data_IF_497542554286
#
_entry.id   IF_497542554286
#
_cell.length_a   1.000
_cell.length_b   1.000
_cell.length_c   1.000
_cell.angle_alpha   90.00
_cell.angle_beta   90.00
_cell.angle_gamma   90.00
#
_symmetry.space_group_name_H-M   'P 1'
#
loop_
_entity.id
_entity.type
_entity.pdbx_description
1 polymer ?
#
# COMPACT_ATOMS: atom_id res chain seq x y z
N UNK A 1 7.05 14.69 -8.52
CA UNK A 1 6.45 13.08 -9.42
C UNK A 1 5.05 12.99 -10.34
N UNK A 2 4.65 11.93 -10.04
CA UNK A 2 2.76 12.06 -10.70
C UNK A 2 1.91 13.04 -10.41
N UNK A 3 1.88 13.98 -8.70
CA UNK A 3 1.40 14.67 -8.26
C UNK A 3 1.64 16.08 -9.20
N UNK A 4 3.10 16.21 -9.71
CA UNK A 4 2.88 17.69 -10.81
C UNK A 4 2.27 17.34 -11.59
N UNK A 5 2.45 16.02 -12.17
CA UNK A 5 1.89 15.47 -13.65
C UNK A 5 -0.05 16.00 -13.51
N UNK A 6 0.01 15.86 -12.53
CA UNK A 6 -2.00 16.02 -12.80
C UNK A 6 -2.30 17.40 -12.52
N UNK A 7 -1.14 18.31 -11.25
CA UNK A 7 -1.94 19.41 -11.54
C UNK A 7 -1.57 20.40 -12.51
N UNK A 8 -0.38 20.22 -13.14
CA UNK A 8 -0.03 20.80 -14.58
C UNK A 8 -0.57 20.32 -15.72
N UNK A 9 -1.27 19.07 -16.08
CA UNK A 9 -1.68 18.15 -17.01
C UNK A 9 -3.24 19.11 -16.84
N UNK A 10 -3.69 18.98 -15.87
CA UNK A 10 -5.11 19.76 -15.86
C UNK A 10 -5.76 21.38 -16.66
N UNK A 11 -4.66 21.86 -16.86
CA UNK A 11 -4.70 22.62 -17.31
C UNK A 11 -5.12 22.75 -19.33
N UNK A 12 -4.46 21.45 -19.40
CA UNK A 12 -4.60 20.72 -21.02
C UNK A 12 -5.37 19.60 -21.03
N UNK A 13 -5.80 18.87 -20.17
CA UNK A 13 -6.40 17.45 -20.17
C UNK A 13 -7.73 17.58 -18.93
N UNK A 14 -8.79 16.83 -19.25
CA UNK A 14 -10.12 16.77 -18.26
C UNK A 14 -9.49 16.14 -17.13
N UNK A 15 -9.95 16.61 -16.00
CA UNK A 15 -9.40 15.78 -15.01
C UNK A 15 -9.51 14.63 -14.54
N UNK A 16 -10.16 14.03 -15.16
CA UNK A 16 -10.35 12.25 -15.15
C UNK A 16 -8.84 11.71 -15.82
N UNK A 17 -8.66 12.26 -16.56
CA UNK A 17 -7.55 12.00 -17.40
C UNK A 17 -6.32 12.20 -16.73
N UNK A 18 -6.10 13.32 -16.21
CA UNK A 18 -4.99 13.52 -15.54
C UNK A 18 -5.15 12.46 -14.60
N UNK A 19 -5.85 12.54 -13.33
CA UNK A 19 -5.67 11.50 -12.48
C UNK A 19 -5.71 10.36 -13.39
N UNK A 20 -6.27 9.66 -13.97
CA UNK A 20 -5.84 8.39 -14.99
C UNK A 20 -3.86 8.01 -15.37
N UNK A 21 -3.80 9.18 -15.87
CA UNK A 21 -2.25 9.18 -15.99
C UNK A 21 -1.29 9.65 -15.05
N UNK A 22 -2.15 10.14 -13.62
CA UNK A 22 -1.04 9.96 -12.65
C UNK A 22 -0.94 8.72 -11.88
N UNK A 23 -2.12 8.16 -12.08
CA UNK A 23 -2.45 6.98 -11.34
C UNK A 23 -1.00 5.90 -12.39
N UNK A 24 -1.52 5.77 -13.48
CA UNK A 24 -0.43 4.78 -14.26
C UNK A 24 0.85 5.08 -14.36
N UNK A 25 1.33 6.47 -14.30
CA UNK A 25 3.02 7.08 -13.91
C UNK A 25 3.46 6.43 -12.68
N UNK A 26 2.20 6.96 -11.29
CA UNK A 26 2.49 6.27 -10.21
C UNK A 26 3.29 4.33 -9.97
N UNK A 27 1.99 3.82 -10.42
CA UNK A 27 2.38 2.31 -10.90
C UNK A 27 3.82 2.51 -11.88
N UNK A 28 4.34 2.59 -12.58
CA UNK A 28 5.55 3.03 -13.55
C UNK A 28 6.50 2.65 -12.84
N UNK A 29 6.75 4.21 -12.01
CA UNK A 29 7.63 4.50 -11.43
C UNK A 29 8.07 3.53 -10.41
N UNK A 30 7.14 2.84 -9.76
CA UNK A 30 7.21 1.72 -8.47
C UNK A 30 7.50 0.53 -9.28
N UNK A 31 7.51 0.44 -10.52
CA UNK A 31 7.73 -1.23 -11.10
C UNK A 31 6.48 -1.68 -10.72
N UNK A 32 5.11 -1.28 -10.49
CA UNK A 32 4.07 -2.39 -10.04
C UNK A 32 4.16 -2.85 -8.56
N UNK A 33 5.18 -2.86 -7.89
CA UNK A 33 5.91 -3.79 -6.82
C UNK A 33 4.34 -3.91 -5.65
N UNK A 34 3.83 -2.77 -5.45
CA UNK A 34 2.78 -2.91 -4.34
C UNK A 34 1.46 -3.50 -4.88
N UNK A 35 1.47 -3.16 -6.01
CA UNK A 35 0.11 -3.56 -6.90
C UNK A 35 0.08 -5.35 -7.22
N UNK A 36 1.16 -5.56 -7.42
CA UNK A 36 1.52 -7.07 -7.37
C UNK A 36 2.16 -7.68 -6.35
N UNK A 37 2.14 -6.85 -5.52
CA UNK A 37 2.20 -7.60 -3.87
C UNK A 37 0.51 -7.98 -3.08
N UNK A 38 -0.20 -6.87 -3.79
CA UNK A 38 -1.92 -6.74 -3.42
C UNK A 38 -2.23 -7.81 -4.30
N UNK A 39 -1.73 -7.98 -5.73
CA UNK A 39 -2.56 -9.20 -6.47
C UNK A 39 -2.26 -10.36 -5.80
N UNK A 40 -0.66 -10.50 -5.76
CA UNK A 40 -0.34 -12.09 -5.07
C UNK A 40 -0.89 -12.51 -3.53
N UNK A 41 -1.49 -11.28 -2.83
CA UNK A 41 -1.85 -11.77 -1.96
C UNK A 41 -2.84 -12.08 -1.59
N UNK A 42 -3.91 -11.42 -2.47
CA UNK A 42 -5.04 -11.84 -2.62
C UNK A 42 -5.12 -13.09 -3.28
N UNK A 43 -4.78 -13.69 -4.15
CA UNK A 43 -4.19 -14.72 -4.65
C UNK A 43 -4.02 -15.82 -3.91
N UNK A 44 -3.77 -15.76 -2.98
CA UNK A 44 -2.75 -16.53 -1.93
C UNK A 44 -3.72 -16.51 -0.68
N UNK A 45 -4.39 -15.49 -0.30
CA UNK A 45 -5.39 -15.54 0.80
C UNK A 45 -6.65 -16.22 -0.03
N UNK A 46 -7.24 -15.74 -0.83
CA UNK A 46 -8.64 -16.75 -1.65
C UNK A 46 -8.19 -17.82 -2.15
N UNK A 47 -6.93 -18.51 -2.74
CA UNK A 47 -6.88 -19.69 -3.07
C UNK A 47 -6.68 -20.61 -2.33
N UNK A 48 -5.58 -20.44 -1.22
CA UNK A 48 -4.63 -21.26 -0.35
C UNK A 48 -5.53 -21.52 0.90
N UNK A 49 -5.10 -22.43 1.31
CA UNK A 49 -6.00 -23.13 2.48
C UNK A 49 -5.81 -23.41 3.71
N UNK A 50 -3.78 -24.05 3.67
CA UNK A 50 -2.48 -23.58 4.53
C UNK A 50 -1.92 -22.94 4.03
N UNK A 51 -0.89 -22.18 5.17
CA UNK A 51 -0.02 -21.63 5.11
C UNK A 51 1.33 -21.50 3.89
N UNK A 52 1.38 -22.96 3.60
CA UNK A 52 2.10 -23.52 2.85
C UNK A 52 1.82 -22.99 1.16
N UNK A 53 0.74 -23.31 1.13
CA UNK A 53 0.07 -23.21 -0.15
C UNK A 53 -0.17 -21.70 -0.64
N UNK A 54 -0.68 -20.77 0.79
CA UNK A 54 -0.57 -19.55 0.46
C UNK A 54 0.54 -18.99 -0.15
N UNK A 55 1.72 -19.94 0.54
CA UNK A 55 2.87 -18.91 0.09
C UNK A 55 3.30 -19.57 -1.09
N UNK A 56 2.77 -20.10 -1.70
CA UNK A 56 3.24 -21.42 -2.74
C UNK A 56 2.17 -20.49 -4.11
N UNK A 57 1.39 -20.07 -3.95
CA UNK A 57 0.40 -19.14 -5.03
C UNK A 57 1.22 -17.81 -4.72
N UNK A 58 1.24 -17.28 -3.73
CA UNK A 58 1.73 -16.09 -3.83
C UNK A 58 3.38 -16.11 -4.51
N UNK A 59 4.03 -17.15 -4.50
CA UNK A 59 5.47 -17.39 -5.25
C UNK A 59 4.90 -17.56 -6.83
N UNK A 60 4.14 -17.51 -7.07
CA UNK A 60 3.48 -17.74 -8.72
C UNK A 60 3.53 -16.44 -9.20
N UNK A 61 4.08 -16.54 -10.67
CA UNK A 61 3.65 -15.00 -11.39
C UNK A 61 2.97 -14.93 -12.11
N UNK A 62 1.33 -16.47 -12.53
CA UNK A 62 0.75 -15.85 -12.76
C UNK A 62 -0.53 -15.24 -11.95
N UNK A 63 -1.11 -14.15 -12.58
CA UNK A 63 -2.39 -13.49 -11.60
C UNK A 63 -3.15 -14.69 -11.96
N UNK A 64 -3.88 -14.85 -10.65
CA UNK A 64 -5.42 -15.46 -10.37
C UNK A 64 -6.62 -14.67 -10.57
N UNK A 65 -7.48 -14.98 -10.23
CA UNK A 65 -9.11 -13.87 -10.25
C UNK A 65 -9.20 -13.20 -9.21
N UNK A 66 -8.55 -13.37 -7.96
CA UNK A 66 -8.88 -12.75 -6.56
C UNK A 66 -7.98 -11.57 -6.79
N UNK A 67 -6.58 -11.83 -7.46
CA UNK A 67 -5.59 -10.84 -8.11
C UNK A 67 -6.08 -10.01 -8.84
N UNK A 68 -6.40 -10.23 -9.81
CA UNK A 68 -7.12 -9.46 -10.75
C UNK A 68 -8.57 -8.79 -10.19
N UNK A 69 -9.04 -9.22 -9.56
CA UNK A 69 -10.26 -8.27 -9.06
C UNK A 69 -10.11 -7.48 -7.91
N UNK A 70 -9.36 -7.92 -7.29
CA UNK A 70 -8.59 -6.82 -6.25
C UNK A 70 -8.07 -5.67 -6.91
N UNK A 71 -7.10 -5.80 -7.48
CA UNK A 71 -6.37 -4.33 -8.19
C UNK A 71 -7.45 -3.53 -9.11
N UNK A 72 -8.76 -4.27 -9.81
CA UNK A 72 -9.34 -3.39 -10.41
C UNK A 72 -9.84 -2.57 -9.26
N UNK A 73 -10.78 -3.24 -8.15
CA UNK A 73 -11.21 -2.51 -7.75
C UNK A 73 -10.53 -1.37 -6.50
N UNK A 74 -9.24 -2.00 -6.46
CA UNK A 74 -8.06 -0.84 -5.70
C UNK A 74 -8.29 0.17 -6.43
N UNK A 75 -8.15 -0.08 -7.64
CA UNK A 75 -7.24 1.42 -8.87
C UNK A 75 -8.65 1.95 -8.96
N UNK A 76 -10.39 1.41 -9.20
CA UNK A 76 -11.23 2.18 -9.26
C UNK A 76 -11.46 3.17 -8.10
N UNK A 77 -11.52 2.70 -6.89
CA UNK A 77 -11.66 3.05 -5.32
C UNK A 77 -10.53 4.26 -5.55
N UNK A 78 -9.59 4.20 -5.67
CA UNK A 78 -8.47 5.37 -5.93
C UNK A 78 -8.79 6.39 -7.05
N UNK A 79 -9.41 6.01 -8.02
CA UNK A 79 -9.87 6.79 -9.16
C UNK A 79 -11.15 7.70 -8.49
N UNK A 80 -12.00 7.00 -8.00
CA UNK A 80 -12.97 7.89 -7.63
C UNK A 80 -12.73 8.71 -6.57
N UNK A 81 -12.06 8.43 -5.41
CA UNK A 81 -11.60 9.22 -4.08
C UNK A 81 -10.65 10.79 -4.79
N UNK A 82 -9.86 10.55 -6.08
CA UNK A 82 -9.18 11.91 -6.14
C UNK A 82 -10.15 12.40 -7.31
N UNK A 83 -11.26 11.62 -7.93
CA UNK A 83 -11.86 12.80 -9.02
C UNK A 83 -12.82 13.07 -8.02
N UNK A 84 -13.23 12.97 -6.54
CA UNK A 84 -14.36 13.11 -5.60
C UNK A 84 -13.72 14.25 -5.32
N UNK A 85 -12.41 15.05 -4.75
CA UNK A 85 -12.05 16.01 -4.25
C UNK A 85 -11.71 17.33 -5.28
N UNK A 86 -11.78 18.32 -5.07
CA UNK A 86 -11.08 19.46 -5.61
C UNK A 86 -9.72 18.98 -5.91
N UNK A 87 -9.16 19.76 -7.42
CA UNK A 87 -8.13 19.41 -8.02
C UNK A 87 -6.59 20.13 -7.16
N UNK A 88 -7.13 21.22 -6.12
CA UNK A 88 -6.02 21.88 -5.61
C UNK A 88 -5.58 21.00 -4.49
N UNK A 89 -6.46 20.00 -4.21
CA UNK A 89 -6.27 19.14 -2.73
C UNK A 89 -5.63 18.09 -3.35
N UNK A 90 -5.74 17.35 -4.45
CA UNK A 90 -4.95 15.60 -4.91
C UNK A 90 -3.61 16.03 -4.68
N UNK A 91 -2.79 16.92 -4.84
CA UNK A 91 -1.27 17.17 -4.59
C UNK A 91 -0.76 17.02 -2.87
N UNK A 92 -1.84 17.08 -2.33
CA UNK A 92 -1.24 17.12 -0.94
C UNK A 92 -2.15 15.52 -0.10
N UNK A 93 -3.15 15.04 -0.86
CA UNK A 93 -3.88 13.97 -0.41
C UNK A 93 -2.86 13.11 -0.89
N UNK A 94 -2.37 13.23 -1.85
CA UNK A 94 -1.86 11.77 -3.18
C UNK A 94 -0.16 11.75 -1.60
N UNK A 95 0.76 13.06 -1.68
CA UNK A 95 1.76 13.09 -0.92
C UNK A 95 1.53 12.16 0.36
N UNK A 96 0.33 12.90 1.38
CA UNK A 96 0.16 11.83 2.42
C UNK A 96 -0.47 10.47 2.53
N UNK A 97 -1.02 10.15 1.39
CA UNK A 97 -1.40 8.72 1.60
C UNK A 97 -0.24 7.80 0.77
N UNK A 98 0.46 7.91 0.30
CA UNK A 98 1.84 7.99 -0.20
C UNK A 98 2.49 7.14 0.97
N UNK A 99 2.71 8.72 1.58
CA UNK A 99 3.64 8.72 3.32
C UNK A 99 2.74 8.04 4.17
N UNK A 100 1.53 7.79 4.65
CA UNK A 100 0.86 7.02 5.38
C UNK A 100 1.24 5.70 5.38
N UNK A 101 0.85 5.57 3.97
CA UNK A 101 0.76 3.74 3.66
C UNK A 101 1.89 3.41 3.55
N UNK A 102 3.03 3.68 3.38
CA UNK A 102 4.81 3.34 3.39
C UNK A 102 4.58 2.91 5.35
N UNK A 103 4.61 4.16 5.90
CA UNK A 103 4.29 3.98 7.48
C UNK A 103 3.56 2.80 7.86
N UNK A 104 2.45 2.54 7.16
CA UNK A 104 1.53 1.48 7.93
C UNK A 104 2.25 0.35 7.67
N UNK A 105 2.40 0.30 6.45
CA UNK A 105 3.34 -1.25 5.82
C UNK A 105 3.98 -1.73 6.34
N UNK A 106 5.58 -0.46 6.52
CA UNK A 106 6.42 -1.14 7.74
C UNK A 106 5.64 -1.25 9.53
N UNK A 107 4.82 -0.62 9.65
CA UNK A 107 4.52 -0.39 11.01
C UNK A 107 4.04 -2.19 11.27
N UNK A 108 3.64 -3.13 10.13
CA UNK A 108 3.31 -4.37 10.14
C UNK A 108 4.38 -5.48 11.01
N UNK A 109 5.77 -4.85 10.66
CA UNK A 109 7.11 -5.89 11.23
C UNK A 109 7.23 -5.12 12.67
N UNK A 110 6.33 -4.65 13.17
CA UNK A 110 6.55 -4.41 14.63
C UNK A 110 5.90 -5.45 15.87
N UNK A 111 4.75 -6.01 15.46
CA UNK A 111 4.01 -7.66 15.74
C UNK A 111 3.91 -8.66 15.14
N UNK A 112 4.94 -8.83 13.87
CA UNK A 112 4.86 -10.00 13.34
C UNK A 112 6.41 -10.03 12.52
N UNK A 113 6.82 -11.41 12.74
CA UNK A 113 7.79 -11.73 12.17
C UNK A 113 7.56 -12.03 10.40
N UNK A 114 8.69 -11.55 9.88
CA UNK A 114 8.99 -11.15 8.26
C UNK A 114 9.49 -12.59 7.70
N UNK A 115 8.33 -12.94 7.08
CA UNK A 115 8.88 -14.47 6.38
C UNK A 115 9.37 -14.72 5.29
N UNK A 116 10.16 -13.45 4.97
CA UNK A 116 10.56 -13.64 3.42
C UNK A 116 11.83 -13.86 3.32
N UNK A 117 12.59 -14.85 2.50
CA UNK A 117 13.67 -15.52 2.08
C UNK A 117 13.67 -16.91 3.31
N UNK A 118 14.70 -17.78 2.12
CA UNK A 118 14.83 -18.93 2.67
C UNK A 118 16.96 -18.85 3.75
N UNK A 119 16.49 -18.61 4.65
CA UNK A 119 17.85 -18.67 6.08
C UNK A 119 18.11 -17.61 6.64
N UNK A 120 18.36 -17.49 7.74
CA UNK A 120 18.68 -16.65 8.95
C UNK A 120 19.05 -15.56 8.26
N UNK A 121 19.32 -14.73 7.14
CA UNK A 121 19.81 -13.59 6.83
C UNK A 121 18.17 -12.74 6.66
N UNK A 122 17.26 -13.37 6.79
CA UNK A 122 16.45 -12.51 6.28
C UNK A 122 15.56 -11.44 7.72
N UNK A 123 15.67 -12.13 8.58
CA UNK A 123 15.16 -11.69 9.80
C UNK A 123 16.18 -10.54 9.85
N UNK A 124 17.77 -10.37 9.74
CA UNK A 124 18.91 -9.28 9.84
C UNK A 124 18.36 -8.09 8.74
N UNK A 125 17.65 -8.20 7.57
CA UNK A 125 17.56 -7.59 6.19
C UNK A 125 16.47 -6.36 6.59
N UNK A 126 16.16 -6.48 8.05
CA UNK A 126 14.53 -5.95 8.43
C UNK A 126 14.80 -5.10 9.43
N UNK A 127 16.11 -4.74 10.24
CA UNK A 127 16.30 -4.23 11.17
C UNK A 127 16.51 -3.10 11.40
N UNK A 128 15.26 -2.30 11.11
CA UNK A 128 15.20 -0.79 11.45
C UNK A 128 15.69 0.05 12.96
N UNK A 129 16.86 0.72 12.60
CA UNK A 129 17.39 1.33 13.65
C UNK A 129 15.99 2.39 14.29
N UNK A 130 16.37 2.61 15.40
CA UNK A 130 15.58 3.70 16.23
C UNK A 130 15.64 5.27 15.28
N UNK A 131 16.71 5.28 14.63
CA UNK A 131 16.26 6.97 13.55
C UNK A 131 15.80 6.36 12.12
N UNK A 132 15.75 5.30 11.82
CA UNK A 132 14.81 5.11 10.71
C UNK A 132 13.39 4.82 11.39
N UNK A 133 12.96 4.30 12.31
CA UNK A 133 11.49 4.53 12.95
C UNK A 133 11.47 6.40 13.19
N UNK A 134 12.27 7.10 13.04
CA UNK A 134 11.87 8.34 13.45
C UNK A 134 11.48 9.20 12.28
N UNK A 135 12.62 8.75 11.24
CA UNK A 135 12.20 9.60 9.90
C UNK A 135 11.01 8.69 9.21
N UNK A 136 10.89 7.32 9.21
CA UNK A 136 9.54 7.22 8.77
C UNK A 136 8.25 7.46 9.39
N UNK A 137 8.09 7.80 10.74
CA UNK A 137 7.42 8.49 11.76
C UNK A 137 7.02 9.77 10.80
N UNK A 138 7.99 10.52 11.07
CA UNK A 138 7.78 11.68 10.62
C UNK A 138 7.80 12.33 9.34
N UNK A 139 8.07 11.40 8.05
CA UNK A 139 8.05 11.69 6.86
C UNK A 139 6.31 11.09 6.66
N UNK A 140 5.97 10.09 7.42
CA UNK A 140 4.67 9.31 7.37
C UNK A 140 3.62 10.04 7.52
N UNK A 141 3.74 10.64 8.94
CA UNK A 141 2.42 11.51 9.70
C UNK A 141 1.97 12.79 9.53
N UNK A 142 3.45 13.63 9.33
CA UNK A 142 3.67 14.83 8.72
C UNK A 142 2.53 15.27 7.64
N UNK A 143 2.52 14.61 6.75
CA UNK A 143 1.86 15.05 5.43
C UNK A 143 0.38 14.73 5.84
N UNK A 144 -0.02 14.36 6.59
CA UNK A 144 -1.40 13.43 6.83
C UNK A 144 -2.10 14.38 7.83
N UNK A 145 -0.89 15.10 8.80
CA UNK A 145 -1.53 16.36 9.73
C UNK A 145 -1.77 17.53 8.87
N UNK A 146 -1.16 18.03 7.71
CA UNK A 146 -1.30 18.67 7.03
C UNK A 146 -3.11 18.82 6.31
N UNK A 147 -3.47 17.44 6.69
CA UNK A 147 -5.09 17.68 5.95
C UNK A 147 -5.82 17.72 7.45
N UNK A 148 -4.96 18.46 8.56
CA UNK A 148 -6.53 18.71 9.73
C UNK A 148 -6.88 17.76 9.92
N UNK A 149 -8.53 17.68 10.36
CA UNK A 149 -9.09 16.71 11.23
C UNK A 149 -9.50 15.70 9.95
N UNK A 150 -9.59 15.91 8.72
CA UNK A 150 -9.66 14.63 8.07
C UNK A 150 -8.43 13.71 8.15
N UNK A 151 -6.88 14.07 8.02
CA UNK A 151 -5.81 13.40 8.18
C UNK A 151 -5.96 12.86 9.37
N UNK A 152 -6.54 13.62 10.58
CA UNK A 152 -6.67 12.63 11.76
C UNK A 152 -7.44 11.33 12.03
N UNK A 153 -8.72 11.29 10.70
CA UNK A 153 -9.94 10.64 11.15
C UNK A 153 -9.43 9.07 9.82
N UNK A 154 -8.61 9.91 9.09
CA UNK A 154 -7.61 8.45 8.42
C UNK A 154 -6.57 7.57 9.00
N UNK A 155 -5.85 8.26 9.83
CA UNK A 155 -4.58 7.52 10.69
C UNK A 155 -5.09 6.44 11.36
N UNK A 156 -6.63 6.93 12.30
CA UNK A 156 -7.46 6.34 12.60
C UNK A 156 -7.78 4.70 11.69
N UNK A 157 -8.52 5.27 10.81
CA UNK A 157 -8.99 4.33 10.07
C UNK A 157 -7.74 3.11 9.42
N UNK A 158 -6.41 4.10 9.13
CA UNK A 158 -5.05 2.93 8.63
C UNK A 158 -4.72 2.40 9.98
N UNK A 159 -4.94 2.89 11.13
CA UNK A 159 -4.35 2.02 12.48
C UNK A 159 -5.20 0.43 12.46
N UNK A 160 -6.53 0.77 12.43
CA UNK A 160 -7.53 -0.26 12.52
C UNK A 160 -7.74 -1.35 11.63
N UNK A 161 -7.27 -0.29 10.11
CA UNK A 161 -6.84 -1.67 9.16
C UNK A 161 -5.51 -2.22 9.57
N UNK A 162 -4.50 -2.24 9.73
CA UNK A 162 -3.56 -2.62 10.23
C UNK A 162 -3.11 -3.50 10.90
N UNK A 163 -4.14 -3.03 12.24
CA UNK A 163 -4.41 -4.14 13.39
C UNK A 163 -5.08 -5.50 12.84
N UNK A 164 -6.00 -5.05 12.19
CA UNK A 164 -6.85 -5.81 11.54
C UNK A 164 -5.99 -6.86 10.45
N UNK A 165 -5.56 -6.29 9.65
CA UNK A 165 -4.11 -6.74 8.46
C UNK A 165 -3.29 -7.96 9.43
N UNK A 166 -2.57 -7.12 10.55
CA UNK A 166 -1.99 -7.92 11.39
C UNK A 166 -2.19 -8.85 11.90
N UNK A 167 -3.69 -9.28 13.01
CA UNK A 167 -4.20 -10.58 12.95
C UNK A 167 -4.70 -11.36 12.25
N UNK A 168 -4.56 -10.41 10.54
CA UNK A 168 -5.08 -11.51 9.62
C UNK A 168 -4.29 -12.07 9.59
N UNK A 169 -3.04 -11.41 8.63
CA UNK A 169 -1.60 -12.12 8.40
C UNK A 169 -1.00 -13.49 9.16
N UNK A 170 -0.70 -13.20 11.14
CA UNK A 170 -0.40 -13.80 11.46
C UNK A 170 -1.49 -15.59 11.79
N UNK A 171 -2.57 -15.13 11.97
CA UNK A 171 -3.56 -16.16 11.69
C UNK A 171 -3.05 -17.00 10.41
N UNK A 172 -2.87 -16.28 9.19
CA UNK A 172 -3.06 -17.64 7.91
C UNK A 172 -1.95 -17.46 7.33
N UNK A 173 -1.01 -16.94 8.07
CA UNK A 173 0.72 -17.33 7.60
C UNK A 173 1.44 -17.74 8.81
N UNK A 174 1.36 -16.84 9.78
CA UNK A 174 2.14 -16.94 11.17
C UNK A 174 2.96 -15.62 10.68
N UNK A 175 3.01 -14.71 10.14
CA UNK A 175 3.86 -13.53 10.32
C UNK A 175 3.57 -12.55 8.56
N UNK A 176 4.48 -11.97 8.27
CA UNK A 176 4.63 -11.22 7.06
C UNK A 176 5.42 -11.47 6.21
N UNK A 177 5.02 -11.70 4.68
CA UNK A 177 5.89 -11.50 3.62
C UNK A 177 5.72 -9.55 2.86
N UNK A 178 6.67 -10.20 1.87
CA UNK A 178 6.82 -8.38 1.11
C UNK A 178 5.38 -8.19 0.08
N UNK A 179 4.76 -9.49 -0.46
CA UNK A 179 3.46 -9.30 -1.10
C UNK A 179 2.41 -8.86 0.32
N UNK A 180 2.63 -9.48 1.56
CA UNK A 180 1.79 -8.70 2.38
C UNK A 180 2.11 -7.04 2.70
N UNK A 181 3.16 -7.05 2.76
CA UNK A 181 3.61 -5.08 3.10
C UNK A 181 3.11 -4.49 2.02
N UNK A 182 3.35 -5.27 0.37
CA UNK A 182 2.57 -4.26 -1.11
C UNK A 182 1.09 -3.95 -0.37
N UNK A 183 0.54 -5.66 -0.24
CA UNK A 183 -0.94 -5.14 0.07
C UNK A 183 -1.19 -4.37 1.06
N UNK A 184 -1.10 -4.31 2.18
CA UNK A 184 -0.84 -3.31 3.38
C UNK A 184 -0.79 -2.11 2.85
N UNK A 185 -0.32 -1.83 2.59
CA UNK A 185 0.42 -0.17 1.53
C UNK A 185 -0.71 0.28 0.24
N UNK A 186 -1.12 -0.53 -0.63
CA UNK A 186 -1.92 -0.39 -1.63
C UNK A 186 -3.66 -0.29 -0.83
N UNK A 187 -3.71 -1.01 0.28
CA UNK A 187 -5.23 -0.96 1.06
C UNK A 187 -4.96 0.60 1.82
N UNK A 188 -4.08 1.00 2.06
CA UNK A 188 -3.80 1.92 3.19
C UNK A 188 -4.21 3.36 2.56
N UNK A 189 -3.19 2.96 1.29
CA UNK A 189 -2.72 4.27 0.27
C UNK A 189 -4.98 4.95 0.09
#
# INVERSE_FOLDING_TARGET
GSEMCIRDSHYFLPKDISILIGLAVGVWITGALHEDGLADSADGFGAGWNPEQIRKIMKDSSIGVYGMLSLLFVMFIKFETLHSISVEQIPLVWIAGHAISRLAAIGLLIPLDYLGGSGNKSSSMVQLNHQDWLVAGISGILPVLLLGFQGFLAMIAILILNLGLSHYFKKRIGGVTGDCLGASQQLSE
#
